data_IF_989068542162
#
_entry.id   IF_989068542162
#
_cell.length_a   1.000
_cell.length_b   1.000
_cell.length_c   1.000
_cell.angle_alpha   90.00
_cell.angle_beta   90.00
_cell.angle_gamma   90.00
#
_symmetry.space_group_name_H-M   'P 1'
#
loop_
_entity.id
_entity.type
_entity.pdbx_description
1 polymer ?
#
# COMPACT_ATOMS: atom_id res chain seq x y z
N UNK A 1 -18.73 4.93 -22.82
CA UNK A 1 -19.51 5.37 -23.88
C UNK A 1 -20.23 6.57 -23.13
N UNK A 2 -19.81 7.59 -23.97
CA UNK A 2 -20.68 8.92 -23.43
C UNK A 2 -22.08 8.97 -24.57
N UNK A 3 -22.77 9.25 -24.11
CA UNK A 3 -24.42 8.82 -24.56
C UNK A 3 -24.39 10.22 -25.35
N UNK A 4 -23.94 11.37 -25.28
CA UNK A 4 -24.86 11.90 -26.02
C UNK A 4 -23.75 13.34 -26.71
N UNK A 5 -22.40 13.11 -26.38
CA UNK A 5 -21.17 14.08 -26.79
C UNK A 5 -19.97 13.67 -27.99
N UNK A 6 -20.95 13.81 -29.36
CA UNK A 6 -20.25 13.62 -30.38
C UNK A 6 -18.53 14.65 -30.27
N UNK A 7 -17.65 13.70 -30.09
CA UNK A 7 -16.11 14.09 -29.89
C UNK A 7 -15.95 13.88 -31.39
N UNK A 8 -15.93 15.19 -32.76
CA UNK A 8 -15.63 15.56 -33.90
C UNK A 8 -14.06 15.80 -33.68
N UNK A 9 -13.40 14.34 -33.99
CA UNK A 9 -11.96 15.06 -34.21
C UNK A 9 -11.69 15.09 -35.68
N UNK A 10 -11.01 16.04 -36.37
CA UNK A 10 -10.54 16.25 -37.14
C UNK A 10 -9.02 15.56 -37.90
N UNK A 11 -9.28 14.15 -38.49
CA UNK A 11 -7.98 13.25 -38.60
C UNK A 11 -8.12 12.47 -37.22
N UNK A 12 -8.58 11.82 -36.42
CA UNK A 12 -8.50 10.77 -35.91
C UNK A 12 -7.11 10.01 -35.92
N UNK A 13 -6.11 10.12 -34.99
CA UNK A 13 -5.13 9.87 -34.59
C UNK A 13 -5.11 9.38 -33.26
N UNK A 14 -5.26 7.68 -33.29
CA UNK A 14 -5.19 7.40 -31.78
C UNK A 14 -4.11 6.16 -32.15
N UNK A 15 -2.99 6.61 -31.16
CA UNK A 15 -1.70 5.63 -30.91
C UNK A 15 -1.93 5.15 -29.50
N UNK A 16 -1.24 3.77 -29.17
CA UNK A 16 -0.52 3.00 -28.00
C UNK A 16 0.66 3.81 -27.94
N UNK A 17 0.28 4.48 -26.22
CA UNK A 17 1.84 4.89 -26.43
C UNK A 17 2.37 4.16 -25.08
N UNK A 18 1.57 3.13 -24.58
CA UNK A 18 2.54 2.02 -23.52
C UNK A 18 1.48 0.55 -23.24
N UNK A 19 2.28 -0.15 -22.56
CA UNK A 19 1.34 -1.07 -21.91
C UNK A 19 1.93 -1.71 -20.66
N UNK A 20 0.95 -1.62 -19.20
CA UNK A 20 1.05 -2.20 -18.13
C UNK A 20 0.93 -3.02 -17.59
N UNK A 21 1.42 -4.30 -17.02
CA UNK A 21 0.71 -5.68 -16.66
C UNK A 21 1.27 -5.40 -15.01
N UNK A 22 0.42 -6.20 -14.26
CA UNK A 22 0.22 -6.14 -12.66
C UNK A 22 1.47 -7.11 -12.37
N UNK A 23 2.33 -6.80 -11.52
CA UNK A 23 3.14 -8.09 -11.08
C UNK A 23 2.53 -9.49 -11.09
N UNK A 24 3.01 -10.34 -11.13
CA UNK A 24 2.49 -11.85 -11.28
C UNK A 24 2.09 -12.29 -9.75
N UNK A 25 2.57 -11.37 -8.48
CA UNK A 25 2.47 -11.54 -7.44
C UNK A 25 0.95 -11.19 -6.79
N UNK A 26 0.29 -10.33 -7.53
CA UNK A 26 -1.10 -9.80 -7.16
C UNK A 26 -1.83 -10.95 -7.14
N UNK A 27 -2.92 -10.99 -6.66
CA UNK A 27 -3.98 -11.93 -6.97
C UNK A 27 -5.26 -11.87 -8.10
N UNK A 28 -5.11 -10.29 -8.37
CA UNK A 28 -5.91 -10.13 -9.72
C UNK A 28 -4.95 -9.42 -10.38
N UNK A 29 -4.96 -9.35 -11.97
CA UNK A 29 -4.18 -8.84 -12.78
C UNK A 29 -4.98 -8.26 -14.15
N UNK A 30 -4.05 -7.26 -14.31
CA UNK A 30 -4.68 -6.57 -15.85
C UNK A 30 -3.55 -6.23 -16.59
N UNK A 31 -3.66 -6.38 -17.43
CA UNK A 31 -3.13 -5.84 -18.69
C UNK A 31 -3.86 -4.47 -19.28
N UNK A 32 -3.34 -3.63 -18.99
CA UNK A 32 -3.51 -1.93 -19.36
C UNK A 32 -2.71 -1.15 -20.65
N UNK A 33 -3.59 -1.24 -21.46
CA UNK A 33 -3.02 -0.76 -22.86
C UNK A 33 -3.57 1.00 -22.69
N UNK A 34 -2.86 1.85 -23.17
CA UNK A 34 -3.01 2.93 -22.62
C UNK A 34 -2.59 3.83 -24.27
N UNK A 35 -3.67 4.90 -24.57
CA UNK A 35 -3.83 5.47 -25.58
C UNK A 35 -3.31 7.06 -25.65
N UNK A 36 -2.87 7.70 -26.98
CA UNK A 36 -3.10 9.24 -27.02
C UNK A 36 -3.66 9.82 -28.10
N UNK A 37 -4.74 10.24 -28.15
CA UNK A 37 -5.68 11.17 -29.15
C UNK A 37 -5.50 12.18 -28.74
N UNK A 38 -4.75 12.87 -29.94
CA UNK A 38 -4.61 14.67 -29.82
C UNK A 38 -6.01 15.36 -30.53
N UNK A 39 -6.78 16.01 -29.63
CA UNK A 39 -7.75 16.98 -29.69
C UNK A 39 -7.70 18.17 -30.78
N UNK A 40 -6.72 18.07 -30.97
CA UNK A 40 -5.69 19.74 -31.69
C UNK A 40 -6.48 21.10 -30.72
N UNK A 41 -7.47 21.69 -31.55
CA UNK A 41 -7.80 23.18 -30.91
C UNK A 41 -9.01 23.07 -30.16
N UNK A 42 -9.76 21.14 -30.27
CA UNK A 42 -11.04 21.16 -29.82
C UNK A 42 -10.93 20.89 -28.61
N UNK A 43 -12.29 21.72 -28.10
CA UNK A 43 -12.25 21.99 -26.56
C UNK A 43 -13.84 20.91 -26.30
N UNK A 44 -13.20 19.33 -25.52
CA UNK A 44 -14.42 19.13 -24.75
C UNK A 44 -14.80 19.51 -23.62
N UNK A 45 -16.04 19.67 -23.61
CA UNK A 45 -16.84 20.03 -22.22
C UNK A 45 -17.47 18.55 -21.69
N UNK A 46 -16.92 17.73 -20.37
CA UNK A 46 -16.93 16.93 -20.17
C UNK A 46 -18.44 16.94 -19.85
N UNK A 47 -19.39 16.20 -19.16
CA UNK A 47 -21.19 16.28 -18.44
C UNK A 47 -21.33 15.01 -18.42
N UNK A 48 -21.90 14.57 -16.62
CA UNK A 48 -22.33 13.78 -16.30
C UNK A 48 -23.08 12.66 -16.94
N UNK A 49 -23.06 11.57 -17.76
CA UNK A 49 -24.39 10.92 -18.10
C UNK A 49 -25.74 10.47 -16.93
N UNK A 50 -26.95 11.50 -17.52
CA UNK A 50 -27.53 10.89 -16.27
C UNK A 50 -27.87 9.55 -15.76
N UNK A 51 -28.06 9.35 -14.42
CA UNK A 51 -28.40 8.21 -14.06
C UNK A 51 -26.65 6.81 -13.47
N UNK A 52 -25.34 7.71 -13.75
CA UNK A 52 -24.42 6.84 -13.46
C UNK A 52 -23.86 8.00 -11.44
N UNK A 53 -23.52 6.96 -11.28
CA UNK A 53 -23.27 7.76 -9.96
C UNK A 53 -21.35 7.53 -9.11
N UNK A 54 -21.01 6.79 -10.23
CA UNK A 54 -19.34 6.22 -10.11
C UNK A 54 -18.55 7.54 -10.18
N UNK A 55 -19.04 8.76 -10.78
CA UNK A 55 -18.23 9.87 -11.30
C UNK A 55 -18.59 10.87 -10.50
N UNK A 56 -18.05 11.85 -9.72
CA UNK A 56 -18.36 13.06 -9.14
C UNK A 56 -17.42 14.09 -9.99
N UNK A 57 -16.73 14.13 -10.69
CA UNK A 57 -16.36 15.28 -11.31
C UNK A 57 -15.41 14.77 -12.76
N UNK A 58 -15.39 15.90 -13.58
CA UNK A 58 -14.22 15.67 -14.38
C UNK A 58 -13.44 17.25 -14.76
N UNK A 59 -12.27 16.87 -15.26
CA UNK A 59 -11.23 18.04 -15.11
C UNK A 59 -10.33 17.74 -16.10
N UNK A 60 -10.26 18.28 -17.04
CA UNK A 60 -8.50 18.74 -17.64
C UNK A 60 -7.40 19.12 -17.04
N UNK A 61 -6.69 18.09 -16.92
CA UNK A 61 -5.01 18.57 -16.23
C UNK A 61 -4.33 18.11 -17.15
N UNK A 62 -2.87 19.69 -17.08
CA UNK A 62 -1.62 19.21 -16.91
C UNK A 62 -1.09 18.33 -16.38
N UNK A 63 -0.19 17.21 -17.47
CA UNK A 63 0.75 16.08 -16.58
C UNK A 63 1.20 16.78 -15.38
N UNK A 64 1.88 17.63 -15.36
CA UNK A 64 2.77 17.92 -13.72
C UNK A 64 1.73 18.41 -12.71
N UNK A 65 0.52 18.72 -13.16
CA UNK A 65 -0.30 19.24 -12.13
C UNK A 65 -0.69 18.12 -11.35
N UNK A 66 -1.15 17.04 -12.13
CA UNK A 66 -1.56 15.19 -11.94
C UNK A 66 -0.42 14.72 -10.60
N UNK A 67 0.62 15.16 -11.35
CA UNK A 67 1.78 14.66 -10.19
C UNK A 67 1.89 15.50 -8.90
N UNK A 68 1.82 16.80 -9.46
CA UNK A 68 1.32 17.42 -8.05
C UNK A 68 0.53 17.12 -7.13
N UNK A 69 -0.56 16.88 -7.29
CA UNK A 69 -2.10 16.92 -6.58
C UNK A 69 -1.53 15.48 -6.14
N UNK A 70 -0.77 14.20 -6.57
CA UNK A 70 -0.95 12.86 -5.50
C UNK A 70 0.40 13.18 -5.09
N UNK A 71 1.02 13.95 -5.23
CA UNK A 71 2.40 14.27 -4.13
C UNK A 71 2.20 15.13 -3.59
N UNK A 72 0.83 15.81 -3.05
CA UNK A 72 0.07 16.44 -1.99
C UNK A 72 -0.39 15.61 -1.44
N UNK A 73 -0.94 14.39 -1.62
CA UNK A 73 -2.46 13.76 -1.21
C UNK A 73 -3.53 14.11 -1.47
N UNK A 74 -3.64 15.03 -2.54
CA UNK A 74 -4.87 15.50 -3.17
C UNK A 74 -5.83 14.14 -4.22
N UNK A 75 -4.91 13.71 -4.64
CA UNK A 75 -5.62 12.69 -5.93
C UNK A 75 -4.56 10.93 -5.47
N UNK A 76 -5.62 10.45 -5.15
CA UNK A 76 -5.25 8.66 -5.38
C UNK A 76 -5.12 8.58 -7.00
N UNK A 77 -4.08 7.91 -7.10
CA UNK A 77 -3.86 7.27 -8.25
C UNK A 77 -3.50 5.86 -8.17
N UNK A 78 -3.67 5.20 -8.94
CA UNK A 78 -3.47 3.34 -9.20
C UNK A 78 -2.17 4.17 -9.83
N UNK A 79 -1.29 2.70 -9.50
CA UNK A 79 0.63 2.79 -9.74
C UNK A 79 0.02 2.83 -11.42
N UNK A 80 -0.22 2.12 -12.24
CA UNK A 80 -0.19 2.09 -13.81
C UNK A 80 -0.48 3.42 -13.82
N UNK A 81 -1.44 4.05 -13.75
CA UNK A 81 -1.13 5.67 -14.35
C UNK A 81 -0.78 6.74 -13.89
N UNK A 82 0.09 6.31 -12.41
CA UNK A 82 1.16 7.40 -11.41
C UNK A 82 1.88 6.88 -12.62
N UNK A 83 2.87 6.02 -13.21
CA UNK A 83 4.04 5.35 -13.65
C UNK A 83 3.97 5.79 -15.42
N UNK A 84 2.74 6.29 -15.56
CA UNK A 84 2.56 7.04 -17.48
C UNK A 84 3.01 8.31 -17.19
N UNK A 85 2.26 9.04 -16.12
CA UNK A 85 2.93 10.66 -15.87
C UNK A 85 3.63 10.86 -15.79
N UNK A 86 4.60 9.80 -14.85
CA UNK A 86 5.92 10.11 -14.70
C UNK A 86 6.98 10.07 -16.16
N UNK A 87 6.62 9.36 -16.54
CA UNK A 87 7.33 8.52 -18.19
C UNK A 87 6.86 9.70 -18.71
N UNK A 88 5.75 9.89 -19.12
CA UNK A 88 5.46 11.33 -20.19
C UNK A 88 6.27 12.36 -19.15
N UNK A 89 5.89 13.03 -18.14
CA UNK A 89 7.10 13.94 -17.85
C UNK A 89 8.33 14.29 -18.52
N UNK A 90 9.00 12.81 -18.44
CA UNK A 90 10.72 12.39 -18.98
C UNK A 90 10.09 12.85 -19.89
N UNK A 91 9.45 12.38 -20.96
CA UNK A 91 9.79 12.07 -22.62
C UNK A 91 9.29 13.80 -23.36
N UNK A 92 8.62 14.87 -22.32
CA UNK A 92 8.59 15.81 -22.50
C UNK A 92 9.49 16.74 -21.77
N UNK A 93 10.49 16.65 -21.20
CA UNK A 93 11.69 16.89 -21.22
C UNK A 93 12.35 18.00 -22.52
N UNK A 94 12.37 19.17 -22.43
CA UNK A 94 11.98 19.77 -24.27
C UNK A 94 11.23 19.71 -25.55
N UNK A 95 10.09 18.97 -24.34
CA UNK A 95 9.18 18.34 -25.62
C UNK A 95 8.16 18.91 -25.36
N UNK A 96 7.02 19.34 -26.38
CA UNK A 96 5.32 19.11 -26.30
C UNK A 96 4.53 17.94 -25.98
N UNK A 97 3.53 17.92 -24.92
CA UNK A 97 2.88 16.80 -25.03
C UNK A 97 2.77 15.55 -25.72
N UNK A 98 2.20 15.89 -27.38
CA UNK A 98 1.52 15.30 -28.38
C UNK A 98 2.98 14.22 -28.62
N UNK A 99 4.30 15.34 -29.22
CA UNK A 99 5.99 15.02 -29.12
C UNK A 99 6.14 13.90 -28.21
N UNK A 100 6.34 14.24 -26.91
CA UNK A 100 6.58 13.24 -26.21
C UNK A 100 5.72 11.90 -26.21
N UNK A 101 4.26 11.82 -26.51
CA UNK A 101 3.39 10.60 -26.39
C UNK A 101 3.96 9.77 -28.27
N UNK A 102 4.65 10.41 -28.78
CA UNK A 102 4.70 10.10 -30.11
C UNK A 102 6.15 9.41 -29.81
N UNK A 103 7.02 9.85 -29.36
CA UNK A 103 8.40 9.37 -28.90
C UNK A 103 7.93 7.97 -28.04
N UNK A 104 7.18 8.25 -26.88
CA UNK A 104 6.84 7.14 -26.38
C UNK A 104 5.87 5.85 -26.74
N UNK A 105 5.19 5.62 -28.21
CA UNK A 105 4.40 5.50 -28.93
C UNK A 105 5.66 4.24 -29.86
N UNK A 106 6.41 5.21 -30.45
CA UNK A 106 7.58 4.98 -31.18
C UNK A 106 8.45 3.90 -29.94
N UNK A 107 9.04 4.12 -28.96
CA UNK A 107 9.79 3.43 -27.92
C UNK A 107 9.40 2.98 -26.65
N UNK A 108 8.23 2.66 -26.52
CA UNK A 108 7.40 2.76 -25.19
C UNK A 108 8.46 2.70 -24.27
N UNK A 109 8.07 3.13 -22.63
CA UNK A 109 9.04 2.70 -21.74
C UNK A 109 9.13 1.52 -21.43
N UNK A 110 9.60 0.47 -20.90
CA UNK A 110 10.18 -0.87 -20.83
C UNK A 110 10.93 -0.90 -19.69
N UNK A 111 10.72 -2.14 -18.76
CA UNK A 111 11.28 -2.84 -17.58
C UNK A 111 10.71 -2.66 -16.14
N UNK A 112 11.13 -2.90 -15.40
CA UNK A 112 9.89 -3.00 -13.68
C UNK A 112 9.63 -0.99 -13.62
N UNK A 113 8.66 -1.13 -13.78
CA UNK A 113 8.17 -0.01 -13.13
C UNK A 113 8.15 0.32 -11.34
N UNK A 114 8.46 1.25 -11.19
CA UNK A 114 8.20 0.80 -9.28
C UNK A 114 6.77 1.00 -8.92
N UNK A 115 6.68 0.42 -8.16
CA UNK A 115 5.11 0.76 -7.60
C UNK A 115 5.24 1.61 -6.57
N UNK A 116 4.34 2.83 -6.63
CA UNK A 116 4.84 3.82 -5.54
C UNK A 116 2.91 3.99 -5.11
N UNK A 117 2.78 3.66 -3.91
CA UNK A 117 1.08 3.91 -3.17
C UNK A 117 0.86 5.00 -2.45
N UNK A 118 2.26 5.58 -2.37
CA UNK A 118 2.06 7.11 -1.90
C UNK A 118 3.47 8.10 -2.23
N UNK A 119 3.80 9.54 -1.64
CA UNK A 119 4.89 10.07 -1.99
C UNK A 119 6.26 9.30 -1.12
N UNK A 120 7.35 8.91 -1.62
CA UNK A 120 8.22 7.76 -1.44
C UNK A 120 7.48 6.69 -0.10
N UNK A 121 6.12 6.09 -0.65
CA UNK A 121 5.96 4.71 -0.40
C UNK A 121 6.04 3.55 -1.46
N UNK A 122 7.47 3.15 -1.47
CA UNK A 122 7.27 2.03 -2.67
C UNK A 122 6.97 0.69 -1.73
N UNK A 123 6.30 -0.29 -2.84
CA UNK A 123 5.99 -1.48 -2.33
C UNK A 123 6.43 -2.23 -2.97
N UNK A 124 6.78 -3.57 -2.59
CA UNK A 124 6.86 -5.04 -3.42
C UNK A 124 6.43 -6.02 -2.74
N UNK A 125 5.26 -6.53 -3.37
CA UNK A 125 4.57 -8.31 -3.18
C UNK A 125 5.57 -9.18 -2.64
N UNK A 126 6.15 -9.39 -1.65
CA UNK A 126 6.50 -10.61 -1.45
C UNK A 126 5.44 -12.04 -0.98
N UNK A 127 5.77 -12.87 -2.01
CA UNK A 127 5.21 -14.35 -1.97
C UNK A 127 5.59 -14.94 -0.18
N UNK A 128 4.98 -15.09 0.43
CA UNK A 128 4.55 -15.66 1.55
C UNK A 128 3.54 -16.82 2.51
N UNK A 129 4.08 -18.00 2.95
CA UNK A 129 2.41 -18.52 3.01
C UNK A 129 1.86 -17.65 4.72
N UNK A 130 0.98 -16.86 4.33
CA UNK A 130 0.28 -15.79 5.26
C UNK A 130 -1.32 -16.72 5.18
N UNK A 131 -2.37 -16.20 5.74
CA UNK A 131 -3.73 -16.99 6.38
C UNK A 131 -3.77 -16.50 4.72
N UNK A 132 -5.04 -17.52 4.17
CA UNK A 132 -6.00 -17.02 3.01
C UNK A 132 -6.59 -15.93 3.41
N UNK A 133 -7.30 -15.15 2.25
CA UNK A 133 -7.04 -15.16 1.17
C UNK A 133 -5.38 -14.52 0.50
N UNK A 134 -5.00 -14.16 1.43
CA UNK A 134 -3.74 -13.56 1.02
C UNK A 134 -2.50 -14.29 0.73
N UNK A 135 -1.95 -14.29 -0.26
CA UNK A 135 -0.97 -14.96 -1.00
C UNK A 135 0.60 -13.96 -0.95
N UNK A 136 0.84 -13.24 -0.29
CA UNK A 136 1.95 -12.41 0.04
C UNK A 136 1.75 -11.32 0.83
N UNK A 137 3.13 -10.57 1.31
CA UNK A 137 3.28 -9.43 2.28
C UNK A 137 3.60 -8.11 1.09
N UNK A 138 3.01 -7.64 1.93
CA UNK A 138 3.82 -6.46 1.43
C UNK A 138 4.99 -5.64 1.76
N UNK A 139 6.37 -5.65 1.40
CA UNK A 139 7.40 -5.24 1.32
C UNK A 139 7.82 -3.74 1.29
N UNK A 140 7.60 -2.67 2.46
CA UNK A 140 7.86 -1.32 1.58
C UNK A 140 9.12 -0.78 1.82
N UNK A 141 9.30 0.21 1.27
CA UNK A 141 10.63 1.09 0.97
C UNK A 141 10.03 2.32 0.54
N UNK A 142 10.36 3.24 2.01
CA UNK A 142 9.99 4.22 2.42
C UNK A 142 11.78 5.40 1.82
N UNK A 143 11.12 6.31 1.52
CA UNK A 143 12.20 7.44 1.20
C UNK A 143 11.96 7.50 0.03
N UNK A 144 12.87 8.93 -0.69
CA UNK A 144 13.11 9.11 -1.98
C UNK A 144 14.35 8.68 -3.05
N UNK A 145 14.53 8.27 -4.05
CA UNK A 145 15.33 8.30 -4.75
C UNK A 145 16.55 9.01 -4.84
N UNK A 146 18.13 8.87 -4.66
CA UNK A 146 19.28 9.20 -4.13
C UNK A 146 19.06 9.74 -2.80
N UNK A 147 18.33 9.24 -2.23
CA UNK A 147 18.35 9.78 -0.42
C UNK A 147 18.59 8.12 0.44
N UNK A 148 18.16 8.59 1.67
CA UNK A 148 17.88 7.39 2.68
C UNK A 148 16.92 6.45 2.48
N UNK A 149 16.91 5.29 2.30
CA UNK A 149 15.91 4.14 2.36
C UNK A 149 15.22 3.39 3.43
N UNK A 150 14.34 3.73 4.15
CA UNK A 150 14.06 2.58 4.64
C UNK A 150 13.05 0.68 4.33
N UNK A 151 13.35 -0.15 4.60
CA UNK A 151 12.86 -1.16 4.34
C UNK A 151 11.69 -1.74 5.29
N UNK A 152 10.52 -2.39 5.06
CA UNK A 152 9.79 -2.69 5.88
C UNK A 152 9.27 -4.05 5.73
N UNK A 153 9.33 -5.23 6.78
CA UNK A 153 8.57 -6.30 6.66
C UNK A 153 9.37 -7.22 5.27
N UNK A 154 10.79 -7.30 4.67
CA UNK A 154 11.51 -7.81 3.95
C UNK A 154 10.83 -8.89 3.87
N UNK A 155 10.24 -9.84 4.47
CA UNK A 155 9.59 -10.83 4.33
C UNK A 155 9.96 -12.42 3.86
N UNK A 156 11.26 -12.46 3.11
CA UNK A 156 11.79 -13.40 2.20
C UNK A 156 11.88 -14.79 2.96
N UNK A 157 11.30 -15.68 1.89
CA UNK A 157 11.52 -17.15 2.59
C UNK A 157 11.79 -18.08 1.68
N UNK A 158 12.23 -17.66 0.38
CA UNK A 158 12.45 -18.66 -0.92
C UNK A 158 12.65 -17.91 -1.88
N UNK A 159 13.41 -18.75 -3.18
CA UNK A 159 14.34 -17.57 -4.08
C UNK A 159 13.15 -16.85 -4.67
N UNK A 160 12.41 -16.97 -5.04
CA UNK A 160 11.24 -15.78 -5.76
C UNK A 160 11.29 -14.87 -4.89
N UNK A 161 11.01 -14.52 -3.28
CA UNK A 161 11.15 -13.27 -2.52
C UNK A 161 12.85 -13.04 -2.59
N UNK A 162 13.69 -13.90 -2.49
CA UNK A 162 14.90 -13.73 -2.25
C UNK A 162 15.25 -12.71 -3.71
N UNK A 163 14.69 -13.15 -5.08
CA UNK A 163 15.19 -12.56 -6.20
C UNK A 163 14.26 -11.08 -6.65
N UNK A 164 13.05 -10.94 -5.73
CA UNK A 164 12.70 -9.94 -6.16
C UNK A 164 13.16 -8.87 -4.88
N UNK A 165 13.50 -9.14 -3.81
CA UNK A 165 14.30 -8.31 -2.38
C UNK A 165 15.50 -7.74 -3.40
N UNK A 166 16.01 -8.49 -3.64
CA UNK A 166 18.03 -8.58 -4.22
C UNK A 166 17.80 -7.58 -5.86
N UNK A 167 16.74 -7.47 -6.49
CA UNK A 167 16.63 -6.69 -7.78
C UNK A 167 16.02 -5.59 -6.80
N UNK A 168 15.14 -5.34 -5.95
CA UNK A 168 14.84 -4.01 -5.36
C UNK A 168 16.40 -3.37 -4.73
N UNK A 169 16.94 -4.29 -4.08
CA UNK A 169 18.02 -3.72 -3.22
C UNK A 169 19.40 -3.15 -4.41
N UNK A 170 19.57 -3.75 -5.69
CA UNK A 170 19.97 -3.31 -6.50
C UNK A 170 19.74 -2.02 -7.37
N UNK A 171 18.28 -1.78 -7.34
CA UNK A 171 17.84 -0.69 -7.86
C UNK A 171 18.42 0.92 -6.73
N UNK A 172 17.94 0.18 -5.61
CA UNK A 172 18.46 0.85 -4.52
C UNK A 172 19.65 1.71 -4.90
N UNK A 173 20.55 0.90 -4.71
CA UNK A 173 22.15 0.87 -5.01
C UNK A 173 22.00 1.77 -6.03
N UNK A 174 21.74 1.06 -7.23
CA UNK A 174 22.07 2.30 -8.91
C UNK A 174 21.41 3.76 -8.33
N UNK A 175 20.51 3.84 -7.78
CA UNK A 175 20.30 5.10 -7.68
C UNK A 175 20.75 6.11 -6.80
N UNK A 176 21.54 5.71 -6.36
CA UNK A 176 22.73 6.04 -5.17
C UNK A 176 22.00 6.52 -3.76
N UNK A 177 21.21 5.42 -3.33
CA UNK A 177 20.32 5.60 -2.29
C UNK A 177 21.11 4.86 -1.20
N UNK A 178 20.90 5.12 0.34
CA UNK A 178 21.38 4.39 1.07
C UNK A 178 20.61 3.72 1.90
N UNK A 179 20.48 2.50 2.24
CA UNK A 179 19.63 1.67 2.98
C UNK A 179 19.79 1.88 5.10
N UNK A 180 19.42 3.00 5.05
CA UNK A 180 19.85 3.25 6.30
C UNK A 180 19.32 2.70 7.53
N UNK A 181 17.84 1.98 7.56
CA UNK A 181 17.86 0.48 8.63
C UNK A 181 16.23 -0.45 7.74
N UNK A 182 16.28 -1.49 8.85
CA UNK A 182 15.36 -2.15 8.08
C UNK A 182 14.07 -2.26 9.11
N UNK A 183 13.01 -1.87 9.54
CA UNK A 183 12.04 -2.14 10.27
C UNK A 183 11.04 -3.23 10.01
N UNK A 184 11.32 -3.75 11.44
CA UNK A 184 10.18 -5.58 11.24
C UNK A 184 8.74 -4.78 12.23
N UNK A 185 7.54 -4.53 11.86
CA UNK A 185 6.61 -4.15 11.80
C UNK A 185 5.52 -5.19 13.40
N UNK A 186 5.89 -6.49 13.12
CA UNK A 186 5.72 -7.10 14.22
C UNK A 186 6.15 -8.64 14.03
N UNK A 187 5.86 -9.46 15.25
CA UNK A 187 7.47 -10.91 15.03
C UNK A 187 6.53 -11.94 14.34
N UNK A 188 5.74 -11.82 13.26
CA UNK A 188 5.16 -12.68 12.74
C UNK A 188 5.96 -13.27 11.36
N UNK A 189 6.23 -14.61 11.42
CA UNK A 189 6.79 -15.38 10.38
C UNK A 189 7.06 -14.42 9.02
N UNK A 190 5.79 -14.44 8.30
CA UNK A 190 5.24 -13.60 7.23
C UNK A 190 5.49 -12.02 7.34
N UNK A 191 5.99 -11.57 7.91
CA UNK A 191 6.71 -10.55 8.09
C UNK A 191 8.80 -10.45 8.50
N UNK A 192 8.87 -11.12 9.13
CA UNK A 192 10.22 -11.34 9.75
C UNK A 192 10.97 -11.74 8.53
N UNK A 193 10.18 -13.23 7.85
CA UNK A 193 11.48 -13.60 7.06
C UNK A 193 12.35 -14.58 7.48
N UNK A 194 13.26 -14.87 6.60
CA UNK A 194 14.60 -15.51 7.13
C UNK A 194 15.62 -14.61 7.20
N UNK A 195 15.87 -14.24 8.16
CA UNK A 195 17.05 -13.31 8.61
C UNK A 195 18.59 -13.34 7.92
N UNK A 196 18.69 -14.90 7.53
CA UNK A 196 20.25 -15.07 7.22
C UNK A 196 20.38 -15.05 5.29
N UNK A 197 18.71 -15.09 4.79
CA UNK A 197 18.53 -14.84 3.56
C UNK A 197 18.70 -13.42 3.11
N UNK A 198 18.06 -12.29 3.85
CA UNK A 198 18.26 -11.25 4.00
C UNK A 198 19.42 -10.77 4.45
N UNK A 199 20.46 -11.09 5.12
CA UNK A 199 21.49 -10.40 5.24
C UNK A 199 22.51 -10.14 3.97
N UNK A 200 22.07 -12.03 3.20
CA UNK A 200 23.14 -12.21 2.03
C UNK A 200 22.69 -11.20 0.84
N UNK A 201 21.63 -10.12 0.89
CA UNK A 201 21.24 -9.22 0.26
C UNK A 201 22.38 -7.90 0.05
N UNK A 202 21.67 -7.62 1.97
CA UNK A 202 22.15 -6.42 2.30
C UNK A 202 22.01 -6.20 3.85
N UNK A 203 23.02 -5.31 4.22
CA UNK A 203 23.09 -5.21 6.03
C UNK A 203 22.63 -3.96 6.31
N UNK A 204 21.89 -3.70 7.32
CA UNK A 204 21.00 -2.41 8.13
C UNK A 204 20.95 -2.83 9.40
N UNK A 205 21.06 -1.56 9.93
CA UNK A 205 20.72 -1.87 11.90
C UNK A 205 19.19 -2.00 11.48
N UNK A 206 18.46 -2.76 12.68
CA UNK A 206 17.12 -3.47 12.84
C UNK A 206 16.65 -3.06 13.27
N UNK A 207 15.46 -1.99 13.11
CA UNK A 207 14.79 -1.41 14.10
C UNK A 207 13.32 -2.18 14.59
N UNK A 208 12.98 -2.41 15.62
CA UNK A 208 11.57 -2.75 15.99
C UNK A 208 11.49 -2.75 17.61
N UNK A 209 9.91 -3.04 17.84
CA UNK A 209 9.56 -2.97 19.26
C UNK A 209 10.13 -3.97 19.71
N UNK A 210 10.57 -4.11 21.29
CA UNK A 210 11.41 -4.96 22.37
C UNK A 210 10.66 -6.38 21.92
N UNK A 211 9.16 -6.55 21.71
CA UNK A 211 8.61 -7.89 21.69
C UNK A 211 9.46 -8.73 20.04
N UNK A 212 9.05 -7.53 19.33
CA UNK A 212 9.55 -8.06 18.02
C UNK A 212 11.46 -8.89 18.02
N UNK A 213 11.83 -7.78 18.53
CA UNK A 213 13.59 -7.88 18.60
C UNK A 213 13.80 -9.37 19.58
N UNK A 214 12.79 -9.32 20.48
CA UNK A 214 13.18 -10.96 20.96
C UNK A 214 12.96 -12.37 20.71
N UNK A 215 12.04 -12.06 19.34
CA UNK A 215 11.58 -12.98 18.32
C UNK A 215 12.53 -13.13 17.47
N UNK A 216 13.37 -12.05 16.79
CA UNK A 216 14.80 -12.50 16.27
C UNK A 216 16.22 -13.07 16.92
N UNK A 217 16.64 -13.43 15.64
CA UNK A 217 18.23 -14.07 15.78
C UNK A 217 18.52 -13.17 16.82
N UNK A 218 20.00 -13.31 17.40
CA UNK A 218 20.88 -11.85 17.87
C UNK A 218 21.66 -11.40 16.48
N UNK A 219 20.85 -9.88 16.33
CA UNK A 219 21.60 -8.90 15.57
C UNK A 219 22.37 -7.88 16.06
N UNK A 220 23.41 -7.62 15.43
CA UNK A 220 24.59 -6.75 16.31
C UNK A 220 23.86 -5.41 16.27
N UNK A 221 23.25 -5.03 15.31
CA UNK A 221 23.13 -3.35 15.58
C UNK A 221 21.44 -3.17 15.55
N UNK A 222 20.90 -2.73 16.72
CA UNK A 222 19.34 -3.22 16.89
C UNK A 222 19.27 -2.28 17.52
N UNK A 223 17.94 -0.72 17.43
CA UNK A 223 17.24 0.26 18.08
C UNK A 223 15.96 -0.21 18.38
N UNK A 224 15.71 -0.49 19.75
CA UNK A 224 14.20 -0.55 20.15
C UNK A 224 12.97 0.97 19.94
N UNK A 225 12.30 0.18 19.15
CA UNK A 225 11.31 1.54 18.90
C UNK A 225 10.66 1.39 19.75
N UNK A 226 9.86 2.71 20.14
CA UNK A 226 8.99 3.20 21.24
C UNK A 226 7.39 3.87 20.60
N UNK A 227 6.88 4.03 20.92
CA UNK A 227 5.67 5.06 21.12
C UNK A 227 5.97 6.20 20.51
N UNK A 228 6.14 7.03 19.82
CA UNK A 228 6.25 8.61 19.40
C UNK A 228 7.93 8.87 19.37
N UNK A 229 8.72 7.30 18.84
CA UNK A 229 9.92 7.60 18.21
C UNK A 229 9.79 8.05 16.68
N UNK A 230 10.67 9.07 16.35
CA UNK A 230 11.07 9.21 15.13
C UNK A 230 12.06 8.70 14.43
N UNK A 231 11.43 8.40 12.61
CA UNK A 231 12.38 8.50 12.16
C UNK A 231 11.87 9.27 11.24
N UNK A 232 12.77 9.94 10.53
CA UNK A 232 13.57 10.61 10.25
C UNK A 232 14.50 10.36 8.43
N UNK A 233 13.91 10.49 7.54
CA UNK A 233 14.44 10.00 6.08
C UNK A 233 14.85 10.97 5.64
N UNK A 234 16.36 11.17 5.00
CA UNK A 234 16.75 12.41 4.69
C UNK A 234 16.58 12.00 3.06
N UNK A 235 15.97 13.39 2.01
CA UNK A 235 15.83 12.69 0.33
C UNK A 235 16.21 14.42 -0.23
N UNK A 236 16.44 14.01 -1.42
CA UNK A 236 16.50 14.64 -2.57
C UNK A 236 15.72 16.35 -2.01
N UNK A 237 14.04 15.93 -1.91
CA UNK A 237 13.49 17.10 -1.71
C UNK A 237 13.10 17.36 -0.42
N UNK A 238 14.05 16.90 0.70
CA UNK A 238 14.06 17.46 1.63
C UNK A 238 13.92 16.11 2.93
N UNK A 239 13.77 16.42 4.50
CA UNK A 239 13.31 15.36 5.56
C UNK A 239 11.90 15.16 5.05
N UNK A 240 11.77 13.81 5.44
CA UNK A 240 10.63 13.34 5.81
C UNK A 240 10.24 12.66 6.99
N UNK A 241 9.45 12.54 7.98
CA UNK A 241 9.40 11.88 9.63
C UNK A 241 8.20 11.28 9.40
N UNK A 242 8.94 10.18 9.85
CA UNK A 242 7.98 8.88 10.32
C UNK A 242 7.66 9.00 12.01
N UNK A 243 6.07 8.68 12.78
CA UNK A 243 6.23 8.29 13.60
C UNK A 243 5.84 6.70 13.75
N UNK A 244 6.50 6.48 15.20
CA UNK A 244 6.03 4.88 15.42
C UNK A 244 4.84 4.98 16.39
N UNK A 245 3.80 4.43 16.14
CA UNK A 245 2.77 4.38 16.47
C UNK A 245 2.19 3.08 17.24
N UNK A 246 2.61 2.22 18.49
CA UNK A 246 2.40 1.14 19.16
C UNK A 246 0.64 0.74 18.82
N UNK A 247 0.47 -0.20 18.17
CA UNK A 247 -0.64 -1.02 18.15
C UNK A 247 -1.14 -2.55 18.70
N UNK A 248 -1.08 -3.09 19.47
CA UNK A 248 -0.81 -3.52 20.18
C UNK A 248 -2.50 -4.49 20.23
N UNK A 249 -2.86 -5.69 19.38
CA UNK A 249 -3.73 -6.76 19.90
C UNK A 249 -3.46 -7.62 18.63
N UNK A 250 -3.43 -7.46 17.98
CA UNK A 250 -3.33 -8.71 16.60
C UNK A 250 -1.97 -9.67 17.40
N UNK A 251 -0.51 -8.53 17.69
CA UNK A 251 0.45 -9.47 17.95
C UNK A 251 0.64 -7.96 19.22
N UNK A 252 1.46 -8.14 20.72
CA UNK A 252 1.67 -7.30 21.13
C UNK A 252 2.68 -6.47 21.28
N UNK A 253 3.51 -6.80 20.41
CA UNK A 253 4.84 -5.68 19.92
C UNK A 253 4.54 -5.29 18.73
N UNK A 254 3.25 -4.96 17.71
CA UNK A 254 2.70 -4.59 16.73
C UNK A 254 3.10 -2.87 16.84
N UNK A 255 3.59 -2.58 15.73
CA UNK A 255 3.68 -1.10 15.88
C UNK A 255 3.19 -0.74 14.37
N UNK A 256 2.65 0.46 14.06
CA UNK A 256 2.34 1.20 12.63
C UNK A 256 4.08 2.61 12.56
N UNK A 257 4.20 2.70 11.09
CA UNK A 257 4.89 4.09 10.91
C UNK A 257 3.73 5.21 10.49
N UNK A 258 3.13 6.41 10.93
CA UNK A 258 2.81 7.16 10.64
C UNK A 258 3.45 8.69 10.01
N UNK A 259 2.88 8.79 9.00
CA UNK A 259 4.04 9.79 8.05
C UNK A 259 2.93 10.79 7.02
N UNK A 260 2.96 11.36 6.54
CA UNK A 260 2.74 12.38 6.07
C UNK A 260 1.63 11.78 4.45
N UNK A 261 2.26 10.90 3.67
CA UNK A 261 1.99 10.28 3.09
C UNK A 261 0.70 9.17 3.53
N UNK A 262 0.58 8.59 4.61
CA UNK A 262 0.03 7.78 5.23
C UNK A 262 0.50 7.26 6.61
N UNK A 263 -0.06 6.08 6.58
CA UNK A 263 0.37 4.87 7.48
C UNK A 263 0.62 3.53 7.02
N UNK A 264 1.86 3.25 7.39
CA UNK A 264 2.01 2.04 7.44
C UNK A 264 1.58 1.14 8.53
N UNK A 265 -0.17 0.90 8.23
CA UNK A 265 -0.77 -0.04 9.52
C UNK A 265 -0.21 -1.50 9.64
N UNK A 266 0.63 -2.39 8.77
CA UNK A 266 1.15 -3.60 9.38
C UNK A 266 -0.68 -4.42 9.27
N UNK A 267 -0.57 -5.69 9.99
CA UNK A 267 -1.44 -6.22 10.15
C UNK A 267 -2.50 -5.54 11.30
N UNK A 268 -2.82 -4.27 11.10
CA UNK A 268 -4.25 -3.79 11.85
C UNK A 268 -5.57 -3.67 10.89
N UNK A 269 -5.28 -3.76 9.84
CA UNK A 269 -6.46 -3.84 8.64
C UNK A 269 -6.09 -4.16 7.22
N UNK A 270 -7.02 -5.15 6.68
CA UNK A 270 -6.75 -5.18 5.62
C UNK A 270 -8.09 -5.30 4.48
N UNK A 271 -7.92 -4.72 3.15
CA UNK A 271 -8.69 -4.31 2.20
C UNK A 271 -9.76 -5.61 2.05
N UNK A 272 -9.10 -6.99 1.82
CA UNK A 272 -9.90 -8.07 2.12
C UNK A 272 -9.77 -9.32 2.99
N UNK A 273 -10.89 -9.55 3.19
CA UNK A 273 -11.15 -10.51 4.88
C UNK A 273 -11.25 -9.48 5.77
N UNK A 274 -10.65 -10.06 7.43
CA UNK A 274 -10.70 -9.39 8.49
C UNK A 274 -8.79 -9.90 8.80
N UNK A 275 -8.15 -9.47 10.21
CA UNK A 275 -7.32 -9.43 10.75
C UNK A 275 -7.83 -10.78 11.77
N UNK A 276 -6.81 -11.87 12.31
CA UNK A 276 -6.99 -12.78 12.96
C UNK A 276 -6.26 -12.21 14.43
N UNK A 277 -7.34 -11.74 15.30
CA UNK A 277 -6.73 -11.38 16.21
C UNK A 277 -6.35 -12.66 17.58
N UNK A 278 -5.34 -13.42 17.37
CA UNK A 278 -5.26 -14.64 18.26
C UNK A 278 -5.61 -15.10 19.66
N UNK A 279 -6.06 -16.39 19.99
CA UNK A 279 -6.48 -16.04 21.02
C UNK A 279 -4.97 -16.39 22.67
N UNK A 280 -4.02 -16.41 22.28
CA UNK A 280 -3.36 -17.29 23.14
C UNK A 280 -2.31 -15.62 23.35
N UNK A 281 -2.14 -14.84 22.58
CA UNK A 281 -1.04 -13.26 22.48
C UNK A 281 -1.98 -12.53 22.00
N UNK A 282 -3.25 -12.16 21.35
CA UNK A 282 -3.67 -11.44 21.00
C UNK A 282 -4.89 -10.41 22.06
N UNK A 283 -4.67 -9.20 22.01
CA UNK A 283 -6.26 -8.75 22.92
C UNK A 283 -6.85 -8.22 22.08
N UNK A 284 -8.19 -8.36 21.94
CA UNK A 284 -9.00 -7.59 21.32
C UNK A 284 -9.47 -6.00 21.78
N UNK A 285 -9.52 -6.39 22.94
CA UNK A 285 -9.50 -4.67 23.59
C UNK A 285 -8.19 -3.71 23.21
N UNK A 286 -7.45 -4.03 23.56
CA UNK A 286 -5.94 -3.35 22.34
C UNK A 286 -6.03 -3.19 21.26
N UNK A 287 -6.82 -3.95 20.52
CA UNK A 287 -6.37 -4.05 18.92
C UNK A 287 -7.80 -2.96 18.68
N UNK A 288 -8.97 -3.10 19.17
CA UNK A 288 -10.21 -1.96 18.68
C UNK A 288 -9.82 -0.68 19.47
N UNK A 289 -8.87 -0.51 20.32
CA UNK A 289 -8.45 0.93 20.62
C UNK A 289 -7.52 1.31 19.55
N UNK A 290 -6.55 0.35 19.28
CA UNK A 290 -5.52 0.48 18.35
C UNK A 290 -6.18 1.01 16.98
N UNK A 291 -7.17 0.29 16.26
CA UNK A 291 -7.87 0.65 15.21
C UNK A 291 -8.59 2.18 15.22
N UNK A 292 -9.12 2.49 16.56
CA UNK A 292 -10.07 4.04 17.18
C UNK A 292 -9.06 4.93 17.10
N UNK A 293 -7.95 4.99 17.25
CA UNK A 293 -6.67 5.86 17.34
C UNK A 293 -5.97 6.26 15.92
N UNK A 294 -5.80 4.57 15.23
CA UNK A 294 -5.55 5.14 13.62
C UNK A 294 -6.48 5.90 12.79
N UNK A 295 -7.60 5.78 13.17
CA UNK A 295 -9.18 6.47 12.84
C UNK A 295 -9.05 7.84 13.15
N UNK A 296 -8.73 8.17 14.17
CA UNK A 296 -8.58 9.35 14.72
C UNK A 296 -7.63 10.21 14.66
N UNK A 297 -6.11 9.40 13.88
CA UNK A 297 -5.47 10.19 12.98
C UNK A 297 -5.67 11.02 11.81
N UNK A 298 -6.79 9.89 11.10
CA UNK A 298 -7.42 10.60 9.91
C UNK A 298 -6.79 10.33 8.57
N UNK A 299 -5.87 9.05 8.50
CA UNK A 299 -4.75 9.37 7.79
C UNK A 299 -5.59 9.31 5.90
N UNK A 300 -4.36 9.72 5.34
CA UNK A 300 -5.37 10.04 3.96
C UNK A 300 -5.12 8.38 3.53
N UNK A 301 -4.10 7.76 3.54
CA UNK A 301 -4.29 5.67 3.25
C UNK A 301 -3.18 5.18 3.98
N UNK A 302 -3.88 3.78 4.36
CA UNK A 302 -3.21 2.89 5.44
C UNK A 302 -2.41 2.19 4.08
N UNK A 303 -1.35 1.59 4.53
CA UNK A 303 -0.61 0.64 3.69
C UNK A 303 -0.59 -0.49 4.72
N UNK A 304 -1.27 -1.06 4.37
CA UNK A 304 -1.65 -2.75 5.20
C UNK A 304 -0.25 -3.81 5.01
N UNK A 305 0.12 -5.07 5.47
CA UNK A 305 0.96 -5.90 5.46
C UNK A 305 0.25 -6.71 4.37
N UNK A 306 -0.91 -6.67 4.07
CA UNK A 306 -1.06 -7.68 3.09
C UNK A 306 -2.55 -7.36 2.25
N UNK A 307 -2.40 -7.25 0.93
CA UNK A 307 -3.51 -7.16 -0.04
C UNK A 307 -3.26 -5.60 -0.20
N UNK A 308 -4.36 -5.25 -1.00
CA UNK A 308 -4.31 -3.76 -1.64
C UNK A 308 -4.46 -2.59 -0.27
N UNK A 309 -3.87 -1.30 -1.15
CA UNK A 309 -3.97 0.02 -0.16
C UNK A 309 -5.18 0.44 0.44
N UNK A 310 -5.55 1.09 1.37
CA UNK A 310 -6.71 1.29 1.77
C UNK A 310 -6.56 2.89 1.17
N UNK A 311 -7.39 3.64 0.51
CA UNK A 311 -8.14 4.86 0.21
C UNK A 311 -8.89 5.39 0.86
N UNK A 312 -9.39 4.39 1.82
CA UNK A 312 -10.19 5.37 2.48
C UNK A 312 -10.37 4.65 3.72
N UNK A 313 -9.42 5.13 5.02
CA UNK A 313 -9.15 4.32 6.32
C UNK A 313 -10.46 4.85 7.11
N UNK A 314 -10.91 6.08 6.93
CA UNK A 314 -12.02 6.40 7.63
C UNK A 314 -13.60 5.21 7.58
N UNK A 315 -13.75 4.84 6.33
CA UNK A 315 -14.42 4.01 6.39
C UNK A 315 -14.42 2.38 6.64
N UNK A 316 -13.13 2.14 6.21
CA UNK A 316 -12.37 0.75 6.82
C UNK A 316 -12.55 0.60 8.43
N UNK A 317 -11.72 1.40 8.96
CA UNK A 317 -11.60 1.38 10.47
C UNK A 317 -12.77 1.26 10.83
N UNK A 318 -13.65 2.34 10.44
CA UNK A 318 -14.98 2.36 10.78
C UNK A 318 -15.60 0.88 10.85
N UNK A 319 -15.62 0.23 9.87
CA UNK A 319 -16.38 -1.12 9.48
C UNK A 319 -15.71 -2.18 10.38
N UNK A 320 -14.38 -2.47 10.81
CA UNK A 320 -13.65 -2.84 11.32
C UNK A 320 -14.82 -2.42 12.97
N UNK A 321 -14.41 -1.50 13.73
CA UNK A 321 -14.18 -1.09 14.75
C UNK A 321 -15.64 -2.05 15.01
N UNK A 322 -16.73 -1.49 14.26
CA UNK A 322 -18.67 -2.14 14.26
C UNK A 322 -18.65 -3.13 14.09
N UNK A 323 -17.57 -4.12 13.19
CA UNK A 323 -17.92 -5.29 13.43
C UNK A 323 -17.44 -6.34 14.50
N UNK A 324 -15.92 -5.43 15.00
CA UNK A 324 -15.94 -6.19 16.36
C UNK A 324 -16.35 -6.12 17.44
N UNK A 325 -16.76 -4.36 17.54
CA UNK A 325 -17.93 -4.70 18.87
C UNK A 325 -19.11 -5.47 18.46
N UNK A 326 -20.06 -5.47 17.60
CA UNK A 326 -20.90 -6.67 17.05
C UNK A 326 -20.72 -7.88 17.49
N UNK A 327 -19.62 -8.41 17.21
CA UNK A 327 -19.31 -9.58 17.43
C UNK A 327 -19.40 -9.87 19.10
N UNK A 328 -18.74 -8.80 20.18
CA UNK A 328 -18.06 -8.91 21.10
C UNK A 328 -19.68 -8.96 22.06
N UNK A 329 -20.98 -8.11 21.41
CA UNK A 329 -21.86 -7.52 22.05
C UNK A 329 -22.78 -8.92 22.03
N UNK A 330 -22.82 -10.07 20.83
CA UNK A 330 -23.45 -10.90 20.66
C UNK A 330 -22.76 -12.46 21.38
N UNK A 331 -21.72 -12.36 21.52
CA UNK A 331 -20.59 -13.35 22.89
C UNK A 331 -21.19 -12.73 24.19
N UNK A 332 -21.17 -11.93 24.58
CA UNK A 332 -21.69 -11.54 26.01
C UNK A 332 -23.12 -11.68 26.04
N UNK A 333 -24.19 -11.69 24.98
CA UNK A 333 -25.40 -11.57 25.28
C UNK A 333 -25.79 -13.35 25.52
N UNK A 334 -24.70 -13.98 24.59
CA UNK A 334 -25.09 -16.03 24.47
C UNK A 334 -24.62 -15.88 26.24
N UNK A 335 -23.48 -15.48 26.46
CA UNK A 335 -22.78 -15.63 27.85
C UNK A 335 -23.86 -15.23 28.97
N UNK A 336 -24.55 -13.75 28.80
CA UNK A 336 -25.60 -13.81 30.04
C UNK A 336 -27.21 -14.35 29.55
N UNK A 337 -26.99 -15.00 28.40
CA UNK A 337 -28.19 -15.86 28.35
C UNK A 337 -27.86 -17.36 28.99
N UNK A 338 -27.13 -17.31 29.52
CA UNK A 338 -26.25 -19.44 30.30
C UNK A 338 -26.86 -19.78 28.72
N UNK A 339 -26.10 -19.74 27.81
CA UNK A 339 -26.17 -20.71 26.45
C UNK A 339 -25.02 -21.39 27.02
N UNK A 340 -25.31 -23.02 26.53
CA UNK A 340 -24.16 -23.07 26.51
C UNK A 340 -23.03 -23.47 25.63
N UNK A 341 -21.72 -23.79 25.93
CA UNK A 341 -20.75 -23.54 24.99
C UNK A 341 -20.83 -23.83 23.29
N UNK A 342 -21.73 -24.66 22.96
CA UNK A 342 -21.65 -25.16 22.08
C UNK A 342 -22.68 -24.14 20.88
N UNK A 343 -23.58 -23.30 21.43
CA UNK A 343 -24.28 -22.26 20.83
C UNK A 343 -23.48 -20.61 21.09
N UNK A 344 -22.59 -20.55 22.09
CA UNK A 344 -21.63 -19.78 21.48
C UNK A 344 -20.54 -19.81 20.55
N UNK A 345 -20.03 -21.14 20.44
CA UNK A 345 -19.13 -21.70 19.38
C UNK A 345 -20.18 -21.32 17.64
N UNK A 346 -21.49 -21.42 17.90
CA UNK A 346 -22.29 -21.48 16.77
C UNK A 346 -22.30 -19.83 16.25
N UNK A 347 -22.11 -18.94 17.03
CA UNK A 347 -21.93 -17.16 17.26
C UNK A 347 -20.49 -17.28 16.29
N UNK A 348 -19.73 -18.03 16.86
CA UNK A 348 -18.32 -17.47 16.33
C UNK A 348 -18.14 -18.14 14.88
N UNK A 349 -19.13 -19.27 14.21
CA UNK A 349 -18.78 -19.97 13.01
C UNK A 349 -19.79 -18.80 12.71
N UNK A 350 -20.95 -18.76 12.66
CA UNK A 350 -22.42 -18.38 12.18
C UNK A 350 -21.29 -16.68 10.96
N UNK A 351 -20.71 -16.10 11.47
CA UNK A 351 -19.97 -14.59 11.07
C UNK A 351 -18.59 -14.98 10.30
N UNK A 352 -17.98 -16.20 9.74
CA UNK A 352 -17.20 -15.73 9.13
C UNK A 352 -17.41 -16.04 7.96
N UNK A 353 -18.23 -15.54 6.98
CA UNK A 353 -18.73 -15.10 5.99
C UNK A 353 -18.17 -13.90 5.77
N UNK A 354 -17.03 -13.76 4.87
CA UNK A 354 -16.04 -12.36 4.49
C UNK A 354 -17.45 -11.09 4.68
N UNK A 355 -17.37 -10.07 5.04
CA UNK A 355 -17.88 -9.05 4.70
C UNK A 355 -17.69 -8.42 3.30
N UNK A 356 -18.69 -8.83 2.16
CA UNK A 356 -18.84 -8.00 0.57
C UNK A 356 -18.45 -6.69 0.89
N UNK A 357 -17.22 -6.31 0.88
CA UNK A 357 -16.69 -5.24 0.28
C UNK A 357 -17.24 -5.10 -0.84
N UNK A 358 -18.35 -4.51 -1.17
CA UNK A 358 -18.35 -3.47 -2.32
C UNK A 358 -17.29 -2.52 -2.89
N UNK A 359 -16.83 -3.19 -3.95
CA UNK A 359 -15.22 -1.49 -4.55
C UNK A 359 -16.61 -0.62 -4.79
#
# INVERSE_FOLDING_TARGET
MAEAGDISIEKFDCQVITERITPPQSPTRFQNTFFHVALGESRVEATFPPGRSEFDRFRWWRPEEVIEAWESNQLHLPPPILTIFRDLLEAMEGRDLIAACNVMAEDPPSGPHRFEYGPGVECILIPTMTLPPSTHTNCFVLGERGGQRVIIDPAIRDEDGYKLLKDKVEEIRGDGSDIVCTIFTHRHQDHIGDMDMISQIYQAPVWASEETLSALPEIQETRKLREGDKISIDGPSGRVDWEVLETPGHCPGQICLVGEPGVVAADNCTMVGTILVPSRDGDMGAYISGLERLRDLRPHTLFAGHGPLIPNPERMLTQYIEHRKARHAKVLQAVKSDARTSRILQYLHTLTRPVPIHL
#
